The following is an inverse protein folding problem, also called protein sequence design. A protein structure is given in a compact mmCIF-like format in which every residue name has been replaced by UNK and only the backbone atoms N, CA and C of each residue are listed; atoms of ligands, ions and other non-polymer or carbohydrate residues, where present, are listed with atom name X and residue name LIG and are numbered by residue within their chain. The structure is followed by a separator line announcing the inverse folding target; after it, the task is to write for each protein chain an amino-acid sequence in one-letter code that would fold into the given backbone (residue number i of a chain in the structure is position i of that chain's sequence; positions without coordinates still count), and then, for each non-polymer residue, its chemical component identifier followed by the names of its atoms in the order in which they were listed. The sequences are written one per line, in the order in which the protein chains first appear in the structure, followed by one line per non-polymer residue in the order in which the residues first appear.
data_IF_165603344384
#
_entry.id   IF_165603344384
#
_cell.length_a   1.000
_cell.length_b   1.000
_cell.length_c   1.000
_cell.angle_alpha   90.00
_cell.angle_beta   90.00
_cell.angle_gamma   90.00
#
_symmetry.space_group_name_H-M   'P 1'
#
loop_
_entity.id
_entity.type
_entity.pdbx_description
1 polymer ?
#
# COMPACT_ATOMS: atom_id res chain seq x y z
N UNK A 1 -0.31 -16.36 -18.09
CA UNK A 1 -1.67 -15.73 -17.34
C UNK A 1 -3.20 -16.14 -17.37
N UNK A 2 -4.18 -16.94 -16.68
CA UNK A 2 -5.31 -16.59 -17.45
C UNK A 2 -6.34 -15.98 -17.06
N UNK A 3 -7.24 -14.93 -17.24
CA UNK A 3 -7.73 -14.09 -16.96
C UNK A 3 -8.83 -14.56 -15.88
N UNK A 4 -9.23 -13.88 -14.99
CA UNK A 4 -10.24 -14.33 -14.05
C UNK A 4 -11.21 -13.93 -14.15
N UNK A 5 -11.67 -13.22 -15.19
CA UNK A 5 -12.79 -12.59 -15.74
C UNK A 5 -13.45 -13.77 -16.64
N UNK A 6 -12.74 -14.28 -17.50
CA UNK A 6 -13.99 -14.74 -18.55
C UNK A 6 -12.01 -15.95 -19.03
N UNK A 7 -11.60 -16.61 -18.34
CA UNK A 7 -10.62 -17.50 -18.74
C UNK A 7 -9.68 -17.42 -19.66
N UNK A 8 -9.73 -16.28 -20.20
CA UNK A 8 -8.94 -16.31 -21.73
C UNK A 8 -8.08 -16.00 -21.06
N UNK A 9 -6.72 -15.85 -22.19
CA UNK A 9 -5.26 -16.19 -21.66
C UNK A 9 -5.23 -14.48 -21.72
N UNK A 10 -3.95 -14.06 -20.96
CA UNK A 10 -3.67 -13.00 -20.68
C UNK A 10 -2.07 -12.44 -21.44
N UNK A 11 -1.78 -11.13 -21.83
CA UNK A 11 -0.74 -10.83 -22.90
C UNK A 11 -0.47 -9.60 -22.01
N UNK A 12 0.64 -9.43 -22.00
CA UNK A 12 1.94 -8.36 -21.52
C UNK A 12 1.82 -7.15 -22.74
N UNK A 13 1.44 -6.23 -22.14
CA UNK A 13 1.19 -4.67 -23.25
C UNK A 13 2.01 -3.62 -21.77
N UNK A 14 2.70 -2.59 -23.32
CA UNK A 14 3.20 -1.59 -22.95
C UNK A 14 2.56 -0.43 -22.38
N UNK A 15 2.14 0.60 -21.54
CA UNK A 15 1.78 1.83 -21.55
C UNK A 15 2.35 2.52 -21.07
N UNK A 16 2.43 4.14 -20.99
CA UNK A 16 3.11 5.09 -20.16
C UNK A 16 3.55 4.94 -18.71
N UNK A 17 3.00 3.99 -18.36
CA UNK A 17 3.00 3.83 -17.22
C UNK A 17 3.70 2.34 -16.49
N UNK A 18 4.23 2.25 -17.73
CA UNK A 18 5.07 0.58 -17.81
C UNK A 18 4.24 -0.76 -17.83
N UNK A 19 4.39 -1.88 -18.14
CA UNK A 19 4.22 -3.04 -18.30
C UNK A 19 2.48 -3.55 -17.97
N UNK A 20 1.97 -4.04 -18.36
CA UNK A 20 0.46 -4.43 -17.79
C UNK A 20 0.24 -5.87 -18.47
N UNK A 21 -0.41 -6.95 -17.59
CA UNK A 21 -1.50 -8.03 -18.34
C UNK A 21 -2.68 -7.52 -18.85
N UNK A 22 -3.06 -7.18 -20.13
CA UNK A 22 -4.29 -7.44 -20.76
C UNK A 22 -4.75 -8.97 -21.21
N UNK A 23 -6.48 -8.83 -20.95
CA UNK A 23 -6.97 -9.64 -21.48
C UNK A 23 -6.64 -9.92 -22.70
N UNK A 24 -6.58 -11.75 -23.77
CA UNK A 24 -6.61 -11.24 -24.80
C UNK A 24 -7.67 -11.02 -25.62
N UNK A 25 -9.07 -11.19 -25.13
CA UNK A 25 -10.45 -11.24 -25.74
C UNK A 25 -10.83 -10.09 -25.47
N UNK A 26 -10.06 -8.28 -25.62
CA UNK A 26 -10.33 -7.15 -25.43
C UNK A 26 -11.06 -7.39 -27.56
N UNK A 27 -12.40 -6.44 -27.42
CA UNK A 27 -12.98 -5.65 -26.31
C UNK A 27 -14.14 -6.25 -25.70
N UNK A 28 -14.00 -7.67 -25.71
CA UNK A 28 -15.13 -8.32 -24.92
C UNK A 28 -14.96 -8.35 -23.68
N UNK A 29 -13.39 -8.73 -23.33
CA UNK A 29 -13.35 -8.56 -21.48
C UNK A 29 -11.98 -7.55 -21.63
N UNK A 30 -12.37 -6.35 -20.58
CA UNK A 30 -11.52 -5.35 -20.13
C UNK A 30 -10.71 -5.55 -19.18
N UNK A 31 -10.61 -6.63 -18.81
CA UNK A 31 -9.92 -6.96 -17.48
C UNK A 31 -7.98 -6.85 -17.53
N UNK A 32 -7.21 -5.95 -16.64
CA UNK A 32 -5.95 -5.90 -16.84
C UNK A 32 -5.39 -6.33 -15.31
N UNK A 33 -4.15 -6.50 -15.22
CA UNK A 33 -3.36 -6.44 -13.99
C UNK A 33 -2.50 -5.88 -14.62
N UNK A 34 -1.85 -4.77 -13.29
CA UNK A 34 -0.40 -4.66 -13.18
C UNK A 34 0.39 -5.43 -13.00
N UNK A 35 1.86 -5.29 -13.41
CA UNK A 35 2.93 -6.02 -13.08
C UNK A 35 3.50 -5.48 -12.00
N UNK A 36 4.01 -6.16 -11.07
CA UNK A 36 5.15 -5.85 -10.02
C UNK A 36 6.22 -5.24 -9.96
N UNK A 37 6.56 -5.49 -11.41
CA UNK A 37 8.24 -4.65 -11.41
C UNK A 37 7.85 -3.33 -12.42
N UNK A 38 6.28 -2.83 -11.97
CA UNK A 38 6.59 -1.34 -12.96
C UNK A 38 7.12 -0.18 -12.06
N UNK A 39 7.48 0.85 -12.48
CA UNK A 39 7.67 2.06 -12.24
C UNK A 39 6.52 2.44 -11.14
N UNK A 40 5.61 1.94 -11.07
CA UNK A 40 4.19 2.70 -10.78
C UNK A 40 3.31 0.98 -10.20
N UNK A 41 4.15 0.42 -9.93
CA UNK A 41 3.78 -0.71 -8.72
C UNK A 41 3.35 -0.04 -7.89
N UNK A 42 1.97 -0.33 -7.31
CA UNK A 42 1.61 -0.04 -5.72
C UNK A 42 1.90 -1.16 -5.03
N UNK A 43 3.15 -0.97 -4.37
CA UNK A 43 3.29 -2.17 -3.39
C UNK A 43 2.37 -1.92 -2.23
N UNK A 44 1.23 -2.58 -2.13
CA UNK A 44 0.50 -2.40 -0.69
C UNK A 44 1.10 -3.83 0.21
N UNK A 45 1.03 -2.90 1.38
CA UNK A 45 1.36 -3.42 2.57
C UNK A 45 0.69 -4.64 3.03
N UNK A 46 1.09 -6.16 3.19
CA UNK A 46 -0.05 -7.26 3.83
C UNK A 46 0.12 -7.12 4.95
N UNK A 47 -1.02 -7.38 5.34
CA UNK A 47 -1.71 -7.78 6.61
C UNK A 47 -2.43 -6.44 7.81
N UNK A 48 -1.60 -5.61 6.64
CA UNK A 48 -2.18 -3.77 7.48
C UNK A 48 -3.82 -3.54 6.66
N UNK A 49 -4.54 -2.85 7.41
CA UNK A 49 -5.77 -2.15 6.87
C UNK A 49 -6.10 -0.97 6.47
N UNK A 50 -6.70 -0.60 6.00
CA UNK A 50 -6.73 1.19 6.39
C UNK A 50 -7.63 1.45 7.05
N UNK A 51 -7.04 2.26 8.21
CA UNK A 51 -8.31 2.58 9.66
C UNK A 51 -9.70 3.34 9.70
N UNK A 52 -9.81 3.99 8.33
CA UNK A 52 -10.63 4.41 8.16
C UNK A 52 -11.55 3.82 6.92
N UNK A 53 -11.44 3.22 6.31
CA UNK A 53 -12.24 2.26 5.31
C UNK A 53 -11.98 0.36 5.12
N UNK A 54 -11.11 0.47 6.16
CA UNK A 54 -10.80 -1.29 6.07
C UNK A 54 -10.27 -1.48 4.61
N UNK A 55 -9.67 -0.84 3.37
CA UNK A 55 -9.31 -0.72 2.22
C UNK A 55 -7.78 -1.16 2.56
N UNK A 56 -7.03 -1.64 1.38
CA UNK A 56 -5.52 -2.06 1.22
C UNK A 56 -4.82 -0.93 1.52
N UNK A 57 -3.76 -0.36 2.19
CA UNK A 57 -2.92 0.44 2.20
C UNK A 57 -1.44 0.00 1.03
N UNK A 58 -1.24 0.92 0.11
CA UNK A 58 0.13 0.97 -0.47
C UNK A 58 1.13 2.09 -1.10
N UNK A 59 2.49 1.72 -0.79
CA UNK A 59 2.91 2.30 -1.22
C UNK A 59 3.22 3.21 -2.64
N UNK A 60 3.41 4.55 -2.56
CA UNK A 60 2.58 5.16 -3.73
C UNK A 60 4.32 6.23 -3.56
N UNK A 61 4.26 6.59 -5.16
CA UNK A 61 5.62 7.47 -5.26
C UNK A 61 4.65 9.15 -5.81
N UNK A 62 5.39 10.07 -5.41
CA UNK A 62 5.01 11.64 -5.57
C UNK A 62 6.02 12.31 -6.19
N UNK A 63 5.71 14.05 -6.48
CA UNK A 63 7.35 14.63 -6.52
C UNK A 63 7.80 14.81 -5.06
N UNK A 64 7.50 14.75 -4.06
CA UNK A 64 7.47 15.29 -2.92
C UNK A 64 8.34 14.13 -2.38
N UNK A 65 8.24 12.77 -2.77
CA UNK A 65 8.78 11.54 -2.30
C UNK A 65 7.55 10.35 -2.14
N UNK A 66 8.43 8.93 -1.30
CA UNK A 66 7.46 8.05 -1.55
C UNK A 66 6.37 8.58 -0.16
N UNK A 67 5.01 7.65 -0.12
CA UNK A 67 3.81 7.86 0.91
C UNK A 67 3.24 7.00 0.72
N UNK A 68 2.45 6.41 2.12
CA UNK A 68 1.38 4.97 2.42
C UNK A 68 0.00 6.11 2.28
N UNK A 69 -0.83 5.37 1.04
CA UNK A 69 -1.95 5.64 0.54
C UNK A 69 -2.71 4.80 0.10
N UNK A 70 -4.26 5.18 1.01
CA UNK A 70 -5.54 4.18 0.61
C UNK A 70 -5.37 3.68 -0.51
N UNK A 71 -6.09 2.66 -0.77
CA UNK A 71 -5.75 2.12 -2.58
C UNK A 71 -7.24 2.37 -3.18
N UNK A 72 -8.29 2.90 -2.19
CA UNK A 72 -9.87 3.30 -2.15
C UNK A 72 -10.05 4.80 -2.32
N UNK A 73 -8.97 5.54 -2.70
CA UNK A 73 -8.97 7.19 -3.03
C UNK A 73 -9.88 6.69 -4.72
N UNK A 74 -10.61 8.25 -4.55
CA UNK A 74 -10.53 9.69 -3.68
C UNK A 74 -11.74 9.28 -2.80
N UNK A 75 -12.41 7.84 -2.71
CA UNK A 75 -13.29 7.76 -1.63
C UNK A 75 -12.60 7.36 -0.22
N UNK A 76 -11.46 7.22 -0.07
CA UNK A 76 -10.37 7.14 1.68
C UNK A 76 -9.36 8.37 1.06
N UNK A 77 -9.04 9.06 1.85
CA UNK A 77 -7.81 10.03 1.98
C UNK A 77 -6.70 9.32 2.79
N UNK A 78 -6.88 8.62 3.39
CA UNK A 78 -5.99 8.31 4.27
C UNK A 78 -4.33 8.29 3.97
N UNK A 79 -3.66 8.71 4.24
CA UNK A 79 -2.45 9.19 3.79
C UNK A 79 -1.49 9.36 4.99
N UNK A 80 -0.16 8.41 5.19
CA UNK A 80 0.85 8.42 6.22
C UNK A 80 2.18 8.31 5.23
N UNK A 81 3.03 9.40 6.19
CA UNK A 81 4.33 9.43 5.46
C UNK A 81 5.47 8.58 5.93
N UNK A 82 4.83 7.56 6.89
CA UNK A 82 5.75 6.22 7.37
C UNK A 82 4.87 5.09 7.65
N UNK A 83 5.62 3.86 7.42
CA UNK A 83 5.11 3.09 6.85
C UNK A 83 4.29 2.63 8.14
N UNK A 84 2.83 2.29 7.95
CA UNK A 84 2.07 1.95 8.93
C UNK A 84 1.96 0.64 9.08
N UNK A 85 1.60 0.07 9.96
CA UNK A 85 1.89 -1.43 10.63
C UNK A 85 0.75 -1.68 11.37
N UNK A 86 -0.05 -3.10 11.71
CA UNK A 86 -1.40 -3.80 12.17
C UNK A 86 -0.60 -3.94 13.44
N UNK A 87 -0.56 -2.51 13.83
CA UNK A 87 -0.59 -2.18 15.46
C UNK A 87 -1.66 -1.19 15.99
N UNK A 88 -2.11 -1.08 16.75
CA UNK A 88 -3.49 0.07 17.15
C UNK A 88 -2.92 0.62 18.44
N UNK A 89 -2.80 1.98 18.34
CA UNK A 89 -2.29 2.83 19.75
C UNK A 89 -3.78 2.69 20.90
N UNK A 90 -2.64 2.52 21.42
CA UNK A 90 -3.68 2.33 23.35
C UNK A 90 -4.26 3.38 23.71
N UNK A 91 -4.15 4.71 22.86
CA UNK A 91 -4.65 5.92 23.56
C UNK A 91 -5.56 6.24 22.66
N UNK A 92 -5.77 5.65 21.13
CA UNK A 92 -7.10 6.35 20.53
C UNK A 92 -7.26 5.28 19.74
N UNK A 93 -6.43 3.82 19.78
CA UNK A 93 -7.02 2.77 18.85
C UNK A 93 -6.63 2.88 16.98
N UNK A 94 -6.10 4.14 16.88
CA UNK A 94 -5.54 4.40 15.29
C UNK A 94 -4.37 3.89 15.05
N UNK A 95 -4.01 3.57 14.08
CA UNK A 95 -3.13 3.05 12.81
C UNK A 95 -1.85 3.36 13.70
N UNK A 96 -0.45 2.44 13.92
CA UNK A 96 0.62 3.51 14.10
C UNK A 96 1.65 2.99 13.18
N UNK A 97 2.73 3.47 13.09
CA UNK A 97 3.34 3.86 11.89
C UNK A 97 5.22 3.33 12.59
N UNK A 98 6.14 2.89 12.07
CA UNK A 98 7.32 2.68 12.17
C UNK A 98 8.59 3.86 12.17
N UNK A 99 9.41 4.24 12.79
CA UNK A 99 9.53 5.72 13.19
C UNK A 99 11.09 5.40 13.63
N UNK A 100 11.63 6.17 13.60
CA UNK A 100 13.45 6.19 14.38
C UNK A 100 13.36 7.78 15.15
N UNK A 101 13.51 7.85 16.42
CA UNK A 101 13.54 8.34 17.15
C UNK A 101 14.67 8.60 17.91
N UNK A 102 15.32 9.52 17.60
CA UNK A 102 16.21 9.57 18.91
C UNK A 102 17.68 8.58 18.37
N UNK A 103 17.65 8.26 17.56
CA UNK A 103 18.53 6.62 16.92
C UNK A 103 17.66 5.29 17.49
N UNK A 104 16.30 5.49 18.18
CA UNK A 104 15.49 4.22 18.84
C UNK A 104 14.48 3.88 18.02
N UNK A 105 14.24 3.04 17.40
CA UNK A 105 13.14 2.18 16.75
C UNK A 105 11.92 2.55 18.28
N UNK A 106 10.82 3.35 17.23
CA UNK A 106 9.42 3.53 17.93
C UNK A 106 8.62 3.35 16.60
N UNK A 107 7.42 2.98 17.65
CA UNK A 107 5.73 2.76 16.67
C UNK A 107 5.08 4.42 17.23
N UNK A 108 5.18 5.30 16.51
CA UNK A 108 4.43 6.09 16.25
C UNK A 108 2.60 6.16 16.16
N UNK A 109 2.09 6.44 16.53
CA UNK A 109 0.51 6.82 15.95
C UNK A 109 0.79 7.88 14.86
N UNK A 110 -0.08 7.22 14.22
CA UNK A 110 -0.31 8.09 12.97
C UNK A 110 -1.41 9.39 13.20
N UNK A 111 -2.18 8.99 13.82
CA UNK A 111 -3.77 10.18 14.43
C UNK A 111 -2.83 11.48 15.43
N UNK A 112 -3.04 10.42 16.86
CA UNK A 112 -2.26 11.38 18.01
C UNK A 112 -1.20 11.48 18.52
N UNK A 113 0.07 10.69 17.51
CA UNK A 113 1.68 11.02 17.77
C UNK A 113 1.97 10.42 19.22
N UNK A 114 1.00 9.49 19.43
CA UNK A 114 1.80 8.57 20.92
C UNK A 114 2.64 7.96 20.42
N UNK A 115 3.85 8.06 21.37
CA UNK A 115 5.19 7.29 20.75
C UNK A 115 5.46 5.64 21.54
N UNK A 116 5.68 4.85 21.08
CA UNK A 116 5.88 3.92 21.56
C UNK A 116 7.55 3.06 21.53
N UNK A 117 8.01 3.58 22.60
CA UNK A 117 9.56 2.81 22.64
C UNK A 117 9.90 1.34 22.39
N UNK A 118 10.62 0.76 21.20
CA UNK A 118 11.13 -0.90 21.09
C UNK A 118 12.20 -0.93 21.76
N UNK A 119 12.27 -1.47 22.68
CA UNK A 119 13.22 -2.18 23.14
C UNK A 119 14.04 -2.87 22.47
N UNK A 120 15.42 -3.18 21.85
CA UNK A 120 16.50 -3.53 20.64
C UNK A 120 16.92 -4.86 21.79
N UNK A 121 16.12 -5.85 21.63
CA UNK A 121 16.33 -7.67 21.92
C UNK A 121 17.64 -7.36 21.72
N UNK A 122 18.71 -7.23 22.35
CA UNK A 122 20.37 -7.40 22.47
C UNK A 122 20.35 -9.12 22.46
N UNK A 123 20.32 -9.52 21.04
CA UNK A 123 20.92 -11.03 20.62
C UNK A 123 22.31 -10.68 20.74
#
# INVERSE_FOLDING_TARGET
ELCEKCGGEMVQKFSRNGAFLACNNYPECKNTKSLKNTPNAKETIEGVKCPECGGDIALKRSKKGSFYGCNNYPKCNFLSNHKPINKRCEKCHYLMSERIYRKKKVHECIKCKERVFLEEENG
#
